data_IF_926501246820
#
_entry.id   IF_926501246820
#
_cell.length_a   1.000
_cell.length_b   1.000
_cell.length_c   1.000
_cell.angle_alpha   90.00
_cell.angle_beta   90.00
_cell.angle_gamma   90.00
#
_symmetry.space_group_name_H-M   'P 1'
#
loop_
_entity.id
_entity.type
_entity.pdbx_description
1 polymer ?
#
# COMPACT_ATOMS: atom_id res chain seq x y z
N UNK A 1 -10.23 12.96 -4.36
CA UNK A 1 -10.35 14.68 -4.54
C UNK A 1 -12.19 14.36 -4.15
N UNK A 2 -12.41 15.32 -3.16
CA UNK A 2 -14.02 15.96 -2.62
C UNK A 2 -14.30 16.56 -3.71
N UNK A 3 -15.53 16.35 -3.79
CA UNK A 3 -16.65 17.66 -5.19
C UNK A 3 -16.23 16.40 -6.51
N UNK A 4 -15.54 15.21 -6.84
CA UNK A 4 -15.55 14.43 -7.68
C UNK A 4 -16.82 13.92 -7.69
N UNK A 5 -18.08 13.21 -8.40
CA UNK A 5 -18.92 12.25 -8.43
C UNK A 5 -17.93 11.04 -8.53
N UNK A 6 -18.52 9.69 -7.64
CA UNK A 6 -17.94 7.92 -7.75
C UNK A 6 -17.90 7.68 -9.40
N UNK A 7 -19.05 8.12 -9.96
CA UNK A 7 -19.53 7.97 -11.69
C UNK A 7 -18.53 8.92 -12.86
N UNK A 8 -17.81 9.67 -12.42
CA UNK A 8 -16.18 10.49 -13.08
C UNK A 8 -16.12 9.57 -14.29
N UNK A 9 -16.48 10.13 -15.09
CA UNK A 9 -16.20 9.35 -16.28
C UNK A 9 -14.14 8.79 -16.67
N UNK A 10 -14.29 7.65 -16.82
CA UNK A 10 -12.78 7.24 -17.05
C UNK A 10 -13.03 5.95 -18.41
N UNK A 11 -11.67 6.01 -19.01
CA UNK A 11 -12.32 5.64 -20.38
C UNK A 11 -12.20 3.87 -20.13
N UNK A 12 -11.45 3.62 -19.44
CA UNK A 12 -11.22 1.83 -18.85
C UNK A 12 -12.63 1.20 -18.30
N UNK A 13 -13.33 2.20 -17.34
CA UNK A 13 -14.71 2.02 -16.84
C UNK A 13 -15.80 2.22 -17.52
N UNK A 14 -15.84 2.99 -18.52
CA UNK A 14 -16.89 3.19 -19.56
C UNK A 14 -16.96 2.35 -20.29
N UNK A 15 -16.20 1.11 -20.77
CA UNK A 15 -16.90 0.25 -21.52
C UNK A 15 -17.70 -1.09 -20.55
N UNK A 16 -17.78 -0.95 -19.73
CA UNK A 16 -18.77 -1.81 -18.89
C UNK A 16 -20.05 -1.25 -19.39
N UNK A 17 -20.66 -2.24 -19.75
CA UNK A 17 -22.46 -1.62 -20.10
C UNK A 17 -23.19 -1.44 -19.21
N UNK A 18 -22.66 -2.02 -18.10
CA UNK A 18 -23.83 -1.01 -16.66
C UNK A 18 -23.80 0.18 -16.70
N UNK A 19 -22.40 0.35 -17.03
CA UNK A 19 -21.79 1.71 -16.92
C UNK A 19 -22.76 2.75 -17.60
N UNK A 20 -22.50 2.24 -18.83
CA UNK A 20 -23.39 3.09 -19.78
C UNK A 20 -24.84 3.16 -19.64
N UNK A 21 -25.97 1.76 -19.57
CA UNK A 21 -27.13 1.56 -18.60
C UNK A 21 -27.29 2.63 -17.39
N UNK A 22 -26.63 2.73 -16.62
CA UNK A 22 -26.83 3.65 -15.23
C UNK A 22 -26.68 5.47 -15.51
N UNK A 23 -25.72 5.71 -16.93
CA UNK A 23 -25.76 7.25 -16.71
C UNK A 23 -26.71 7.76 -17.66
N UNK A 24 -27.39 6.78 -18.79
CA UNK A 24 -28.42 6.69 -19.59
C UNK A 24 -29.46 7.25 -18.20
N UNK A 25 -29.59 6.46 -17.93
CA UNK A 25 -30.66 6.39 -16.49
C UNK A 25 -30.98 7.56 -16.00
N UNK A 26 -29.48 8.24 -15.24
CA UNK A 26 -29.03 9.55 -14.59
C UNK A 26 -29.53 10.20 -15.29
N UNK A 27 -29.65 10.74 -16.66
CA UNK A 27 -29.65 11.55 -17.92
C UNK A 27 -30.62 11.68 -17.96
N UNK A 28 -31.88 10.89 -17.78
CA UNK A 28 -33.61 10.55 -18.14
C UNK A 28 -34.04 10.67 -16.75
N UNK A 29 -33.36 11.43 -15.61
CA UNK A 29 -34.02 11.34 -14.36
C UNK A 29 -34.93 9.63 -13.84
N UNK A 30 -34.46 8.58 -14.69
CA UNK A 30 -34.81 7.37 -14.04
C UNK A 30 -34.50 6.44 -12.81
N UNK A 31 -33.14 6.95 -12.16
CA UNK A 31 -32.43 6.60 -11.23
C UNK A 31 -33.17 7.32 -9.85
N UNK A 32 -33.13 5.93 -8.79
CA UNK A 32 -33.61 6.75 -7.07
C UNK A 32 -33.03 7.38 -6.48
N UNK A 33 -33.09 8.15 -5.91
CA UNK A 33 -32.56 9.35 -5.14
C UNK A 33 -30.87 8.59 -4.16
N UNK A 34 -31.26 6.93 -4.39
CA UNK A 34 -29.70 6.35 -3.70
C UNK A 34 -28.78 6.00 -4.84
N UNK A 35 -29.56 5.58 -6.04
CA UNK A 35 -28.38 5.32 -7.47
C UNK A 35 -27.94 6.95 -7.61
N UNK A 36 -28.81 7.94 -7.77
CA UNK A 36 -28.13 8.97 -8.16
C UNK A 36 -27.18 9.84 -6.95
N UNK A 37 -26.98 9.79 -6.15
CA UNK A 37 -25.93 10.48 -5.16
C UNK A 37 -24.78 9.91 -5.83
N UNK A 38 -24.44 8.66 -6.42
CA UNK A 38 -23.15 8.45 -7.23
C UNK A 38 -22.55 8.60 -8.21
N UNK A 39 -23.87 9.31 -8.81
CA UNK A 39 -22.99 10.66 -9.99
C UNK A 39 -23.28 12.25 -9.51
N UNK A 40 -23.59 12.33 -7.97
CA UNK A 40 -23.55 14.03 -7.54
C UNK A 40 -22.20 14.09 -7.02
N UNK A 41 -21.57 14.95 -6.67
CA UNK A 41 -20.45 15.71 -5.93
C UNK A 41 -20.52 15.06 -4.71
N UNK A 42 -19.24 14.04 -4.63
CA UNK A 42 -19.12 13.75 -2.78
C UNK A 42 -18.65 15.06 -2.06
N UNK A 43 -19.05 14.85 -0.84
CA UNK A 43 -18.58 15.57 0.46
C UNK A 43 -17.37 15.02 0.90
N UNK A 44 -16.66 15.88 1.42
CA UNK A 44 -15.50 15.88 1.91
C UNK A 44 -15.29 14.48 3.25
N UNK A 45 -16.34 14.39 3.52
CA UNK A 45 -16.27 13.04 4.64
C UNK A 45 -17.89 12.44 4.24
N UNK A 46 -17.59 11.05 4.62
CA UNK A 46 -18.65 10.21 4.71
C UNK A 46 -18.91 9.27 5.62
N UNK A 47 -19.37 9.28 6.70
CA UNK A 47 -19.39 8.35 8.33
C UNK A 47 -21.01 7.69 7.73
N UNK A 48 -20.65 6.42 7.87
CA UNK A 48 -21.91 5.33 8.17
C UNK A 48 -22.05 4.34 9.30
N UNK A 49 -22.93 4.12 9.82
CA UNK A 49 -23.21 2.89 10.71
C UNK A 49 -23.46 1.43 9.55
N UNK A 50 -22.80 1.03 9.59
CA UNK A 50 -22.44 -0.57 8.68
C UNK A 50 -22.89 -1.23 8.67
N UNK A 51 -23.93 -1.42 10.01
CA UNK A 51 -24.43 -2.12 10.87
C UNK A 51 -26.08 -1.83 10.66
N UNK A 52 -26.49 -0.75 10.64
CA UNK A 52 -27.52 -0.10 10.53
C UNK A 52 -27.89 0.11 9.28
N UNK A 53 -26.51 0.34 8.43
CA UNK A 53 -26.81 0.74 6.64
C UNK A 53 -26.03 0.24 6.03
N UNK A 54 -25.96 -1.39 5.94
CA UNK A 54 -25.43 -2.16 5.06
C UNK A 54 -24.80 -1.37 3.52
N UNK A 55 -25.51 -0.92 2.87
CA UNK A 55 -25.20 -0.07 1.33
C UNK A 55 -24.65 1.16 1.68
N UNK A 56 -24.17 1.85 3.06
CA UNK A 56 -23.59 3.10 2.70
C UNK A 56 -24.55 4.22 1.97
N UNK A 57 -25.25 4.55 2.54
CA UNK A 57 -26.64 5.01 1.85
C UNK A 57 -26.99 6.37 2.38
N UNK A 58 -26.73 6.70 4.02
CA UNK A 58 -27.03 7.43 4.70
C UNK A 58 -25.93 8.51 5.01
N UNK A 59 -25.05 9.29 4.60
CA UNK A 59 -23.95 9.77 5.66
C UNK A 59 -24.52 10.39 6.76
N UNK A 60 -23.84 9.80 8.03
CA UNK A 60 -23.60 10.27 8.78
C UNK A 60 -23.06 11.25 9.52
N UNK A 61 -21.78 11.88 8.65
CA UNK A 61 -20.90 12.90 8.89
C UNK A 61 -21.53 14.37 9.17
N UNK A 62 -22.51 14.75 8.76
CA UNK A 62 -23.33 16.14 9.61
C UNK A 62 -24.14 15.89 10.68
N UNK A 63 -24.58 14.60 11.25
CA UNK A 63 -24.99 14.51 12.28
C UNK A 63 -24.65 14.70 13.52
N UNK A 64 -25.45 15.63 14.42
CA UNK A 64 -24.47 15.95 15.63
C UNK A 64 -24.50 14.38 16.75
N UNK A 65 -25.27 13.83 16.55
CA UNK A 65 -25.21 12.51 17.30
C UNK A 65 -24.06 11.88 16.97
N UNK A 66 -23.27 11.99 15.54
CA UNK A 66 -22.07 10.81 15.70
C UNK A 66 -20.88 12.32 15.62
N UNK A 67 -21.03 13.64 16.10
CA UNK A 67 -19.60 13.82 16.14
C UNK A 67 -18.86 13.64 16.98
N UNK A 68 -18.84 13.38 17.68
CA UNK A 68 -17.51 12.82 18.36
C UNK A 68 -16.76 11.42 18.06
N UNK A 69 -17.58 10.56 16.91
CA UNK A 69 -17.11 9.07 16.20
C UNK A 69 -16.27 9.88 15.27
N UNK A 70 -17.32 10.53 14.34
CA UNK A 70 -16.73 11.53 13.25
C UNK A 70 -14.87 11.72 13.73
N UNK A 71 -14.89 13.00 15.11
CA UNK A 71 -13.61 13.37 15.83
C UNK A 71 -12.23 12.43 16.09
N UNK A 72 -12.87 11.37 16.64
CA UNK A 72 -12.65 10.21 16.78
C UNK A 72 -11.76 9.47 15.99
N UNK A 73 -12.18 9.19 15.01
CA UNK A 73 -12.09 8.78 13.48
C UNK A 73 -11.03 9.36 12.83
N UNK A 74 -11.39 10.71 12.60
CA UNK A 74 -10.49 12.01 11.85
C UNK A 74 -8.95 11.80 12.36
N UNK A 75 -9.44 11.63 14.32
CA UNK A 75 -7.79 11.80 14.57
C UNK A 75 -7.11 10.43 14.64
N UNK A 76 -7.63 9.31 14.11
CA UNK A 76 -6.93 7.78 13.85
C UNK A 76 -6.42 8.03 12.33
N UNK A 77 -7.35 8.68 11.89
CA UNK A 77 -6.98 8.67 10.17
C UNK A 77 -5.09 9.84 10.16
N UNK A 78 -5.41 11.04 10.78
CA UNK A 78 -4.33 11.32 11.16
C UNK A 78 -2.94 10.90 11.37
N UNK A 79 -3.32 10.65 12.82
CA UNK A 79 -2.33 9.94 13.15
C UNK A 79 -1.64 8.61 12.33
N UNK A 80 -2.29 7.91 11.94
CA UNK A 80 -1.97 7.13 10.60
C UNK A 80 -1.24 7.60 9.45
N UNK A 81 -1.38 8.47 9.04
CA UNK A 81 -0.96 9.58 8.23
C UNK A 81 0.08 10.10 8.43
N UNK A 82 0.63 10.55 9.75
CA UNK A 82 2.07 10.89 10.11
C UNK A 82 2.56 9.89 10.67
N UNK A 83 2.23 8.70 10.42
CA UNK A 83 2.98 7.24 10.42
C UNK A 83 3.75 6.58 9.29
N UNK A 84 2.86 6.85 8.33
CA UNK A 84 2.51 6.03 7.22
C UNK A 84 2.71 7.66 6.12
N UNK A 85 4.52 7.02 5.58
CA UNK A 85 4.20 7.75 4.37
C UNK A 85 3.52 8.10 3.37
N UNK A 86 2.98 9.32 2.82
CA UNK A 86 1.81 8.97 2.24
C UNK A 86 2.37 9.75 1.09
N UNK A 87 2.86 9.31 -0.59
CA UNK A 87 3.05 9.95 -1.48
C UNK A 87 2.84 10.78 -2.46
N UNK A 88 1.21 10.66 -2.34
CA UNK A 88 -0.08 11.52 -2.98
C UNK A 88 0.40 12.63 -3.02
N UNK A 89 0.78 13.71 -1.95
CA UNK A 89 0.83 15.07 -2.21
C UNK A 89 2.36 15.40 -2.76
N UNK A 90 3.27 14.64 -3.14
CA UNK A 90 4.60 15.07 -3.85
C UNK A 90 4.12 14.89 -5.02
N UNK A 91 4.66 15.97 -6.01
CA UNK A 91 4.90 16.33 -7.57
C UNK A 91 5.27 14.52 -8.00
N UNK A 92 4.70 14.20 -8.92
CA UNK A 92 4.91 12.69 -9.78
C UNK A 92 6.90 12.74 -10.10
N UNK A 93 6.84 13.24 -11.05
CA UNK A 93 8.22 14.02 -11.23
C UNK A 93 9.33 14.42 -10.34
N UNK A 94 8.79 15.03 -8.78
CA UNK A 94 10.21 14.93 -8.25
C UNK A 94 10.25 13.49 -7.52
N UNK A 95 8.74 12.64 -7.32
CA UNK A 95 9.04 11.38 -6.42
C UNK A 95 9.66 10.39 -7.47
N UNK A 96 9.67 10.62 -8.60
CA UNK A 96 10.46 9.98 -9.62
C UNK A 96 12.08 10.28 -9.18
N UNK A 97 12.61 11.40 -9.46
CA UNK A 97 13.88 11.74 -9.14
C UNK A 97 14.50 11.37 -7.45
N UNK A 98 13.29 11.29 -6.54
CA UNK A 98 14.10 11.02 -5.05
C UNK A 98 14.02 9.66 -5.45
N UNK A 99 13.10 8.82 -5.97
CA UNK A 99 13.79 7.08 -5.91
C UNK A 99 14.68 6.97 -7.23
N UNK A 100 15.23 7.83 -8.26
CA UNK A 100 15.98 7.43 -9.65
C UNK A 100 16.64 8.96 -9.05
N UNK A 101 17.60 8.80 -8.69
CA UNK A 101 18.60 9.91 -8.91
C UNK A 101 19.48 9.95 -10.03
N UNK A 102 19.72 10.88 -10.63
CA UNK A 102 20.08 11.45 -11.91
C UNK A 102 19.41 9.89 -13.32
N UNK A 103 17.73 9.55 -12.82
CA UNK A 103 17.25 8.81 -13.70
C UNK A 103 17.93 7.32 -14.18
N UNK A 104 18.57 7.18 -13.25
CA UNK A 104 18.99 5.61 -12.69
C UNK A 104 18.88 4.98 -11.69
N UNK A 105 18.25 3.82 -11.95
CA UNK A 105 17.78 2.88 -10.76
C UNK A 105 19.14 2.52 -10.15
N UNK A 106 19.47 3.11 -8.62
CA UNK A 106 19.71 2.75 -7.59
C UNK A 106 20.13 1.21 -7.42
N UNK A 107 21.32 0.41 -6.82
CA UNK A 107 21.41 -0.71 -6.61
C UNK A 107 21.15 -1.05 -5.27
N UNK A 108 20.23 -1.93 -4.53
CA UNK A 108 19.76 -2.20 -3.37
C UNK A 108 21.12 -2.56 -2.38
N UNK A 109 21.63 -2.09 -1.27
CA UNK A 109 22.93 -2.38 -0.77
C UNK A 109 22.10 -3.77 0.18
N UNK A 110 23.13 -4.22 0.32
CA UNK A 110 23.53 -6.02 0.68
C UNK A 110 22.92 -6.00 1.84
N UNK A 111 22.11 -6.68 2.55
CA UNK A 111 21.65 -6.90 3.91
C UNK A 111 22.59 -6.86 4.70
N UNK A 112 22.46 -6.16 6.46
CA UNK A 112 23.34 -6.53 7.31
C UNK A 112 23.16 -7.75 7.82
N UNK A 113 24.04 -8.41 8.23
CA UNK A 113 24.16 -9.70 8.80
C UNK A 113 24.84 -9.90 10.13
N UNK A 114 24.06 -10.26 10.88
CA UNK A 114 24.35 -10.75 12.34
C UNK A 114 24.07 -12.04 13.34
N UNK A 115 24.40 -12.45 14.19
CA UNK A 115 24.08 -13.37 15.32
C UNK A 115 24.36 -14.13 14.11
N UNK A 116 25.37 -14.94 13.78
CA UNK A 116 25.88 -16.04 12.53
C UNK A 116 26.11 -17.18 13.52
N UNK A 117 25.18 -17.99 13.38
CA UNK A 117 25.48 -19.41 14.18
C UNK A 117 25.51 -20.63 13.18
N UNK A 118 25.57 -21.85 13.62
CA UNK A 118 25.56 -22.92 12.71
C UNK A 118 23.87 -23.20 12.26
N UNK A 119 23.10 -22.61 13.58
CA UNK A 119 21.86 -23.04 13.51
C UNK A 119 21.09 -22.08 13.00
N UNK A 120 21.19 -20.48 12.23
CA UNK A 120 20.92 -19.53 11.95
C UNK A 120 21.44 -18.22 11.64
N UNK A 121 21.17 -17.59 11.48
CA UNK A 121 21.61 -15.91 11.38
C UNK A 121 20.32 -14.87 11.41
N UNK A 122 20.52 -13.71 12.04
CA UNK A 122 20.08 -12.20 11.49
C UNK A 122 20.27 -11.38 10.30
N UNK A 123 19.00 -10.97 9.91
CA UNK A 123 19.05 -10.04 8.59
C UNK A 123 18.71 -8.92 9.16
N UNK A 124 19.48 -7.64 8.87
CA UNK A 124 18.52 -6.14 8.82
C UNK A 124 18.58 -5.40 7.57
N UNK A 125 17.47 -4.66 7.12
CA UNK A 125 18.23 -4.17 6.11
C UNK A 125 19.14 -2.93 5.93
N UNK A 126 19.70 -2.90 4.93
CA UNK A 126 20.69 -1.75 4.82
C UNK A 126 20.14 -0.53 4.39
N UNK A 127 19.03 -0.83 3.88
CA UNK A 127 17.92 0.96 3.61
C UNK A 127 16.65 0.22 3.97
N UNK A 128 16.06 1.42 4.39
CA UNK A 128 14.36 1.15 4.74
C UNK A 128 13.46 1.08 3.56
N UNK A 129 12.79 0.19 3.54
CA UNK A 129 12.17 -0.60 2.49
C UNK A 129 12.41 -1.29 1.75
N UNK A 130 13.90 -2.03 1.81
CA UNK A 130 14.27 -2.88 1.17
C UNK A 130 13.67 -4.28 1.83
N UNK A 131 13.05 -5.61 1.47
CA UNK A 131 12.63 -6.55 1.53
C UNK A 131 14.32 -7.88 1.63
N UNK A 132 14.34 -8.39 2.57
CA UNK A 132 15.69 -9.39 2.49
C UNK A 132 15.50 -10.77 2.33
N UNK A 133 16.30 -11.77 1.43
CA UNK A 133 15.53 -13.17 1.38
C UNK A 133 17.01 -13.47 1.15
N UNK A 134 16.79 -14.98 1.52
CA UNK A 134 17.63 -15.63 1.70
C UNK A 134 17.67 -16.90 0.94
N UNK A 135 18.28 -18.07 0.87
CA UNK A 135 18.71 -19.43 0.42
C UNK A 135 19.74 -20.53 0.51
N UNK A 136 19.46 -21.78 0.28
CA UNK A 136 20.75 -22.45 0.55
C UNK A 136 21.27 -22.36 -1.12
N UNK A 137 22.69 -22.82 -1.26
CA UNK A 137 23.17 -22.75 -2.87
C UNK A 137 22.38 -23.87 -3.88
N UNK A 138 21.80 -23.24 -4.63
CA UNK A 138 20.78 -24.17 -5.48
C UNK A 138 19.60 -24.07 -5.09
N UNK A 139 19.27 -23.57 -4.28
CA UNK A 139 17.61 -23.52 -3.61
C UNK A 139 16.86 -22.46 -3.94
N UNK A 140 15.91 -22.30 -3.75
CA UNK A 140 14.47 -21.50 -3.83
C UNK A 140 15.02 -20.01 -2.68
N UNK A 141 14.58 -19.18 -3.18
CA UNK A 141 14.96 -17.73 -2.21
C UNK A 141 13.37 -18.04 -1.55
N UNK A 142 13.93 -17.27 -0.22
CA UNK A 142 12.97 -17.08 1.15
C UNK A 142 13.07 -15.96 1.75
N UNK A 143 11.94 -15.38 1.71
CA UNK A 143 11.89 -14.28 2.94
C UNK A 143 12.11 -13.99 4.11
N UNK A 144 13.16 -13.04 4.66
CA UNK A 144 13.53 -12.83 5.73
C UNK A 144 13.24 -11.62 6.44
N UNK A 145 12.42 -11.93 7.86
CA UNK A 145 11.95 -10.60 8.70
C UNK A 145 12.77 -9.55 8.95
N UNK A 146 12.94 -8.19 9.02
CA UNK A 146 13.98 -7.45 8.96
C UNK A 146 14.00 -7.59 10.92
N UNK A 147 15.40 -7.97 11.51
CA UNK A 147 15.74 -8.51 12.90
C UNK A 147 14.94 -9.65 13.59
N UNK A 148 14.54 -10.57 12.37
CA UNK A 148 14.48 -11.45 13.55
C UNK A 148 14.86 -12.81 13.07
N UNK A 149 15.57 -13.40 13.51
CA UNK A 149 16.39 -15.01 14.03
C UNK A 149 15.63 -15.42 12.50
N UNK A 150 16.69 -16.29 11.80
CA UNK A 150 16.14 -17.47 11.05
C UNK A 150 16.95 -18.62 11.10
N UNK A 151 15.74 -19.26 11.49
CA UNK A 151 16.25 -20.64 11.52
C UNK A 151 16.83 -21.72 10.58
N UNK A 152 18.52 -22.51 10.49
CA UNK A 152 18.21 -23.41 9.78
C UNK A 152 18.84 -24.53 10.73
N UNK A 153 18.25 -25.88 10.13
CA UNK A 153 18.28 -26.69 10.40
C UNK A 153 19.82 -27.62 10.38
N UNK A 154 20.01 -27.84 8.69
CA UNK A 154 21.39 -27.76 7.88
C UNK A 154 21.78 -27.15 6.77
N UNK A 155 22.98 -27.07 7.04
CA UNK A 155 23.82 -26.20 5.44
C UNK A 155 25.23 -26.03 6.20
N UNK A 156 26.04 -25.66 5.59
CA UNK A 156 27.14 -24.75 5.58
C UNK A 156 27.55 -23.38 5.25
N UNK A 157 26.51 -22.72 4.33
CA UNK A 157 26.23 -21.58 4.09
C UNK A 157 25.05 -21.43 3.27
N UNK A 158 24.89 -20.33 3.20
CA UNK A 158 23.59 -19.82 2.66
C UNK A 158 23.68 -18.31 2.04
N UNK A 159 23.08 -18.23 0.87
CA UNK A 159 23.34 -17.06 0.07
C UNK A 159 22.27 -15.94 0.55
N UNK A 160 22.14 -14.43 0.70
CA UNK A 160 21.59 -13.62 0.88
C UNK A 160 21.50 -12.20 0.10
N UNK A 161 20.56 -11.43 -0.09
CA UNK A 161 20.57 -10.59 -0.74
C UNK A 161 19.25 -9.50 -0.68
N UNK A 162 19.07 -8.37 -0.97
CA UNK A 162 18.07 -7.48 -0.65
C UNK A 162 17.37 -6.66 -1.67
N UNK A 163 16.03 -6.58 -1.56
CA UNK A 163 15.13 -6.38 -2.90
C UNK A 163 14.48 -4.92 -2.46
N UNK A 164 14.74 -4.11 -3.07
CA UNK A 164 14.05 -2.75 -2.73
C UNK A 164 13.05 -2.55 -4.44
N UNK A 165 12.10 -1.92 -3.67
CA UNK A 165 11.12 -1.92 -5.20
C UNK A 165 11.80 -0.50 -5.88
N UNK A 166 11.37 -0.95 -7.11
CA UNK A 166 12.42 0.58 -8.15
C UNK A 166 13.34 0.49 -8.09
N UNK A 167 14.37 -0.41 -7.40
CA UNK A 167 15.70 -0.16 -7.60
C UNK A 167 16.10 -1.61 -7.79
N UNK A 168 17.65 -1.88 -8.63
CA UNK A 168 17.99 -3.18 -8.92
C UNK A 168 18.38 -3.60 -7.49
N UNK A 169 18.10 -4.98 -7.94
CA UNK A 169 18.12 -5.86 -6.29
C UNK A 169 20.13 -6.33 -6.27
N UNK A 170 19.98 -6.26 -4.68
CA UNK A 170 21.39 -5.98 -4.25
C UNK A 170 22.71 -7.36 -4.55
N UNK A 171 23.81 -7.02 -4.71
CA UNK A 171 24.45 -8.78 -4.96
C UNK A 171 24.35 -9.68 -4.02
N UNK A 172 24.47 -10.88 -4.55
CA UNK A 172 24.25 -11.53 -3.55
C UNK A 172 25.52 -11.93 -2.83
N UNK A 173 25.17 -12.32 -1.64
CA UNK A 173 26.36 -12.57 -0.27
C UNK A 173 26.08 -13.80 0.40
N UNK A 174 27.53 -14.75 -0.01
CA UNK A 174 27.37 -15.85 1.05
C UNK A 174 28.12 -15.80 2.38
N UNK A 175 27.04 -16.21 3.22
CA UNK A 175 27.47 -16.81 4.55
C UNK A 175 27.57 -17.79 5.14
N UNK A 176 28.64 -18.47 5.65
CA UNK A 176 29.19 -19.66 5.87
C UNK A 176 28.53 -19.73 7.68
N UNK A 177 27.80 -20.77 8.16
CA UNK A 177 27.34 -20.53 8.91
C UNK A 177 28.57 -21.60 9.75
N UNK A 178 28.62 -20.74 11.30
CA UNK A 178 29.88 -21.42 12.02
C UNK A 178 29.17 -22.04 13.55
#
# INVERSE_FOLDING_TARGET
MPDRPGATHLPYRDRLDVRAVLREAFEEDKLTPKQSAWFEPRPAEELYDTLADPDEVHNLAADPAYADDLARMREALDSWLRKTPDMSDIDEAEMARSMWPDGVAPKTPLPVVSDVTRHGFVLKEGVPGASLAWRFPGGEWRIALSGVPVHVDQGSSVLVKSVRYGWLESDEKEIELQ
#
